data_IF_091305784701
#
_entry.id   IF_091305784701
#
_cell.length_a   1.000
_cell.length_b   1.000
_cell.length_c   1.000
_cell.angle_alpha   90.00
_cell.angle_beta   90.00
_cell.angle_gamma   90.00
#
_symmetry.space_group_name_H-M   'P 1'
#
loop_
_entity.id
_entity.type
_entity.pdbx_description
1 polymer ?
#
# COMPACT_ATOMS: atom_id res chain seq x y z
N UNK A 1 14.90 2.88 -13.02
CA UNK A 1 14.51 4.34 -12.29
C UNK A 1 14.84 4.73 -11.01
N UNK A 2 14.49 6.16 -10.53
CA UNK A 2 14.86 6.57 -9.05
C UNK A 2 13.66 7.35 -8.73
N UNK A 3 13.76 7.27 -7.66
CA UNK A 3 13.01 7.99 -6.44
C UNK A 3 13.25 7.69 -4.63
N UNK A 4 12.40 8.60 -4.17
CA UNK A 4 12.78 8.78 -2.50
C UNK A 4 11.98 8.99 -1.56
N UNK A 5 11.89 9.23 -0.46
CA UNK A 5 10.81 9.64 0.40
C UNK A 5 9.84 10.45 -0.01
N UNK A 6 8.53 10.20 0.89
CA UNK A 6 7.24 11.13 0.89
C UNK A 6 7.34 11.11 2.41
N UNK A 7 7.11 12.75 2.61
CA UNK A 7 6.30 12.62 3.80
C UNK A 7 4.97 13.26 4.01
N UNK A 8 4.31 13.66 4.92
CA UNK A 8 2.91 14.02 4.73
C UNK A 8 3.19 15.68 5.12
N UNK A 9 2.15 16.34 3.96
CA UNK A 9 1.84 17.82 4.04
C UNK A 9 0.02 17.70 4.93
N UNK A 10 -0.01 17.89 6.05
CA UNK A 10 -1.29 18.23 6.45
C UNK A 10 -2.48 19.06 5.83
N UNK A 11 -3.44 19.05 5.22
CA UNK A 11 -4.20 20.77 4.83
C UNK A 11 -5.12 20.34 6.09
N UNK A 12 -5.41 19.86 7.05
CA UNK A 12 -5.88 20.15 8.57
C UNK A 12 -5.39 19.42 9.70
N UNK A 13 -5.61 19.97 10.73
CA UNK A 13 -4.88 19.68 11.93
C UNK A 13 -5.02 17.76 12.34
N UNK A 14 -4.28 17.09 12.64
CA UNK A 14 -4.28 15.88 12.51
C UNK A 14 -5.28 15.70 14.26
N UNK A 15 -5.82 14.41 13.62
CA UNK A 15 -6.40 13.90 15.25
C UNK A 15 -5.28 13.55 16.18
N UNK A 16 -5.62 13.18 17.49
CA UNK A 16 -4.33 12.92 18.28
C UNK A 16 -3.76 11.51 18.56
N UNK A 17 -5.00 10.67 17.65
CA UNK A 17 -4.69 9.20 17.32
C UNK A 17 -3.33 9.14 15.77
N UNK A 18 -3.91 10.32 14.98
CA UNK A 18 -2.88 9.87 13.61
C UNK A 18 -1.84 10.10 13.99
N UNK A 19 -0.95 9.19 13.28
CA UNK A 19 0.63 9.12 13.16
C UNK A 19 1.61 9.24 11.46
N UNK A 20 1.80 10.18 12.42
CA UNK A 20 3.26 10.41 10.70
C UNK A 20 3.42 9.28 9.74
N UNK A 21 3.80 8.05 10.76
CA UNK A 21 3.92 6.93 10.37
C UNK A 21 3.06 6.62 9.26
N UNK A 22 2.24 6.46 9.35
CA UNK A 22 0.95 6.09 8.74
C UNK A 22 0.90 6.84 6.85
N UNK A 23 1.35 7.95 6.93
CA UNK A 23 1.61 8.57 5.39
C UNK A 23 3.02 8.73 4.98
N UNK A 24 3.98 8.26 5.46
CA UNK A 24 5.45 8.23 5.60
C UNK A 24 5.79 7.07 4.48
N UNK A 25 5.97 7.13 3.40
CA UNK A 25 6.52 6.24 2.37
C UNK A 25 7.98 6.34 2.28
N UNK A 26 9.03 5.89 3.25
CA UNK A 26 10.60 5.61 2.89
C UNK A 26 11.06 4.33 3.25
N UNK A 27 11.96 4.27 2.38
CA UNK A 27 12.80 3.19 2.05
C UNK A 27 14.33 3.06 2.93
N UNK A 28 14.04 4.36 4.02
CA UNK A 28 15.59 4.15 4.86
C UNK A 28 16.37 5.37 4.50
N UNK A 29 17.65 5.85 4.74
CA UNK A 29 18.57 7.30 4.92
C UNK A 29 19.52 6.95 4.05
N UNK A 30 19.68 5.74 3.26
CA UNK A 30 21.14 5.78 2.66
C UNK A 30 20.62 5.30 0.80
N UNK A 31 21.38 6.14 0.29
CA UNK A 31 21.10 5.86 -1.47
C UNK A 31 21.38 4.33 -1.63
N UNK A 32 20.51 3.72 -1.80
CA UNK A 32 20.08 2.20 -2.30
C UNK A 32 19.76 1.60 -3.79
N UNK A 33 20.04 0.57 -4.20
CA UNK A 33 18.83 -0.23 -4.85
C UNK A 33 17.92 -0.96 -3.86
N UNK A 34 16.60 -0.82 -4.70
CA UNK A 34 15.88 -1.35 -3.61
C UNK A 34 15.38 -3.00 -4.46
N UNK A 35 15.42 -3.51 -3.11
CA UNK A 35 15.22 -5.26 -3.14
C UNK A 35 14.06 -5.59 -4.20
N UNK A 36 13.58 -6.80 -4.31
CA UNK A 36 12.36 -7.27 -5.47
C UNK A 36 11.10 -7.03 -4.81
N UNK A 37 11.16 -7.03 -2.98
CA UNK A 37 9.95 -6.56 -2.26
C UNK A 37 9.57 -5.39 -2.14
N UNK A 38 10.35 -4.29 -2.36
CA UNK A 38 10.73 -3.25 -2.12
C UNK A 38 9.99 -2.27 -3.47
N UNK A 39 9.25 -1.10 -2.98
CA UNK A 39 8.45 -0.37 -4.22
C UNK A 39 9.13 1.50 -3.82
N UNK A 40 9.31 2.17 -5.06
CA UNK A 40 8.72 3.15 -4.94
C UNK A 40 7.81 3.76 -5.25
N UNK A 41 6.98 5.05 -5.04
CA UNK A 41 5.70 5.64 -4.48
C UNK A 41 5.08 6.49 -6.10
N UNK A 42 3.92 5.82 -6.40
CA UNK A 42 3.72 6.97 -7.64
C UNK A 42 4.22 8.54 -7.36
N UNK A 43 3.90 8.75 -6.14
CA UNK A 43 3.98 10.37 -5.92
C UNK A 43 5.48 11.05 -5.74
N UNK A 44 6.15 9.77 -5.81
CA UNK A 44 7.94 10.71 -6.31
C UNK A 44 8.75 9.30 -6.73
N UNK A 45 8.20 9.06 -7.98
CA UNK A 45 9.14 7.99 -9.45
C UNK A 45 9.71 9.20 -10.35
N UNK A 46 11.12 8.87 -10.68
CA UNK A 46 11.23 9.11 -12.34
C UNK A 46 11.94 8.23 -12.56
N UNK A 47 11.76 7.69 -14.26
CA UNK A 47 11.65 6.94 -15.01
C UNK A 47 12.09 7.15 -16.38
N UNK A 48 12.86 6.86 -16.90
CA UNK A 48 13.72 6.87 -18.34
C UNK A 48 12.54 7.42 -19.54
N UNK A 49 12.41 7.63 -20.23
CA UNK A 49 11.51 7.72 -21.16
C UNK A 49 11.58 6.46 -22.19
N UNK A 50 12.72 6.08 -22.59
CA UNK A 50 12.73 4.76 -23.56
C UNK A 50 12.75 3.39 -22.42
N UNK A 51 13.00 3.35 -21.51
CA UNK A 51 12.59 2.19 -20.59
C UNK A 51 10.82 2.61 -20.14
N UNK A 52 10.66 3.02 -19.95
CA UNK A 52 8.97 3.42 -19.91
C UNK A 52 7.91 2.77 -20.82
N UNK A 53 8.37 3.46 -21.91
CA UNK A 53 7.97 2.99 -24.03
C UNK A 53 8.40 1.55 -23.55
N UNK A 54 9.40 1.01 -23.40
CA UNK A 54 9.88 -0.46 -23.88
C UNK A 54 8.78 -1.32 -22.48
N UNK A 55 8.37 -1.07 -21.85
CA UNK A 55 7.53 -1.89 -21.08
C UNK A 55 6.15 -1.47 -21.03
N UNK A 56 5.74 -0.76 -21.98
CA UNK A 56 3.90 -0.18 -22.51
C UNK A 56 3.82 0.59 -21.68
N UNK A 57 4.06 1.29 -20.26
CA UNK A 57 3.84 2.43 -19.65
C UNK A 57 3.14 1.88 -18.31
N UNK A 58 2.65 2.68 -17.94
CA UNK A 58 1.26 2.49 -17.31
C UNK A 58 -0.01 1.77 -17.51
N UNK A 59 -0.41 0.19 -16.71
CA UNK A 59 -1.24 -0.74 -16.86
C UNK A 59 -2.48 0.42 -16.25
N UNK A 60 -3.42 0.92 -18.00
CA UNK A 60 -5.11 1.61 -17.35
C UNK A 60 -5.50 0.91 -16.80
N UNK A 61 -5.82 -0.13 -16.62
CA UNK A 61 -6.78 -1.06 -15.83
C UNK A 61 -6.13 -1.20 -14.66
N UNK A 62 -5.11 -0.67 -13.50
CA UNK A 62 -5.09 -0.10 -12.52
C UNK A 62 -4.92 1.30 -11.92
N UNK A 63 -4.46 2.04 -10.82
CA UNK A 63 -4.53 3.02 -10.02
C UNK A 63 -6.15 3.91 -10.09
N UNK A 64 -6.01 5.01 -9.99
CA UNK A 64 -7.04 5.94 -10.22
C UNK A 64 -7.34 6.56 -11.20
N UNK A 65 -8.95 6.00 -11.97
CA UNK A 65 -9.03 6.46 -13.08
C UNK A 65 -10.88 7.01 -12.85
N UNK A 66 -10.79 8.28 -13.47
CA UNK A 66 -12.26 9.02 -13.34
C UNK A 66 -12.48 8.90 -11.46
N UNK A 67 -13.93 8.15 -11.41
CA UNK A 67 -14.55 7.63 -10.27
C UNK A 67 -14.07 6.95 -9.35
N UNK A 68 -13.00 5.90 -10.39
CA UNK A 68 -12.89 4.78 -9.46
C UNK A 68 -11.54 4.76 -8.86
N UNK A 69 -11.32 4.58 -7.60
CA UNK A 69 -10.13 4.20 -6.65
C UNK A 69 -9.53 3.36 -7.41
N UNK A 70 -8.10 2.70 -7.70
CA UNK A 70 -7.49 1.90 -8.55
C UNK A 70 -6.34 1.63 -7.64
N UNK A 71 -5.26 0.76 -7.53
CA UNK A 71 -4.14 0.49 -6.81
C UNK A 71 -2.96 -0.27 -7.69
N UNK A 72 -2.13 0.14 -7.31
CA UNK A 72 -0.76 -0.69 -7.75
C UNK A 72 -0.67 -0.28 -9.07
N UNK A 73 -0.53 0.61 -9.90
CA UNK A 73 0.12 0.96 -11.27
C UNK A 73 1.79 0.78 -11.23
N UNK A 74 2.00 1.72 -10.14
CA UNK A 74 3.05 1.93 -9.92
C UNK A 74 4.27 0.63 -10.25
N UNK A 75 3.59 -0.12 -8.73
CA UNK A 75 4.03 -1.45 -8.23
C UNK A 75 4.04 -2.55 -9.48
N UNK A 76 3.11 -2.26 -10.72
CA UNK A 76 3.29 -3.10 -11.70
C UNK A 76 4.35 -2.98 -12.15
N UNK A 77 4.47 -1.79 -12.72
CA UNK A 77 5.30 -0.69 -13.53
C UNK A 77 6.73 -1.14 -13.26
N UNK A 78 6.99 -1.11 -11.79
CA UNK A 78 8.54 -1.36 -11.37
C UNK A 78 8.69 -2.98 -11.65
N UNK A 79 7.55 -4.10 -11.09
CA UNK A 79 7.95 -5.41 -11.26
C UNK A 79 8.37 -5.21 -13.02
N UNK A 80 7.55 -4.87 -14.13
CA UNK A 80 7.59 -5.55 -15.33
C UNK A 80 8.92 -4.79 -15.53
N UNK A 81 9.41 -3.48 -15.03
CA UNK A 81 10.93 -2.53 -15.45
C UNK A 81 11.87 -3.92 -14.93
N UNK A 82 11.82 -4.19 -13.75
CA UNK A 82 12.83 -5.53 -13.28
C UNK A 82 12.71 -6.87 -13.96
N UNK A 83 11.62 -7.68 -14.18
CA UNK A 83 11.37 -8.57 -15.15
C UNK A 83 12.28 -8.50 -16.32
N UNK A 84 12.25 -7.30 -17.19
CA UNK A 84 12.58 -6.39 -18.46
C UNK A 84 14.36 -6.82 -18.78
N UNK A 85 14.62 -5.77 -17.69
CA UNK A 85 16.25 -5.17 -17.57
C UNK A 85 16.95 -5.48 -16.18
N UNK A 86 16.33 -6.45 -15.25
CA UNK A 86 16.95 -6.88 -14.04
C UNK A 86 16.77 -6.37 -12.59
N UNK A 87 16.78 -7.24 -11.66
CA UNK A 87 16.24 -6.65 -10.31
C UNK A 87 16.85 -5.31 -9.88
N UNK A 88 17.57 -4.89 -10.36
CA UNK A 88 18.79 -3.86 -9.58
C UNK A 88 18.11 -2.59 -10.01
N UNK A 89 17.41 -2.58 -11.46
CA UNK A 89 16.88 -1.46 -11.83
C UNK A 89 15.89 -0.44 -11.72
N UNK A 90 16.00 -0.23 -10.04
CA UNK A 90 15.11 0.40 -8.90
C UNK A 90 16.17 1.22 -7.41
N UNK A 91 16.72 2.47 -8.38
CA UNK A 91 17.19 3.20 -7.02
C UNK A 91 16.30 3.65 -6.04
N UNK A 92 16.70 4.03 -4.46
CA UNK A 92 16.51 5.31 -4.05
C UNK A 92 17.31 6.06 -3.91
N UNK A 93 16.93 7.24 -3.07
CA UNK A 93 17.97 8.53 -3.25
C UNK A 93 17.10 8.97 -1.92
N UNK A 94 17.18 9.60 -0.67
CA UNK A 94 16.65 9.55 0.35
C UNK A 94 16.79 11.82 0.27
N UNK A 95 17.63 11.80 -0.37
CA UNK A 95 17.82 13.03 -1.00
C UNK A 95 16.74 14.10 -2.09
N UNK A 96 16.13 12.95 -2.65
CA UNK A 96 14.88 13.23 -3.72
C UNK A 96 13.63 12.69 -2.92
N UNK A 97 12.82 13.98 -2.32
CA UNK A 97 11.81 14.16 -1.16
C UNK A 97 10.86 14.88 -1.72
N UNK A 98 9.95 13.99 -1.80
CA UNK A 98 8.35 14.93 -1.83
C UNK A 98 7.65 15.54 -0.56
N UNK A 99 6.76 16.40 -0.62
CA UNK A 99 5.65 16.52 0.24
C UNK A 99 4.45 16.16 -0.04
N UNK A 100 3.53 15.60 0.03
CA UNK A 100 2.28 15.05 -0.37
C UNK A 100 1.25 15.39 0.67
N UNK A 101 0.12 15.94 -0.19
CA UNK A 101 -0.98 16.31 0.56
C UNK A 101 -1.63 15.59 1.12
N UNK A 102 -2.25 15.43 2.28
CA UNK A 102 -2.91 14.58 2.94
C UNK A 102 -4.46 15.44 3.53
N UNK A 103 -5.30 15.09 3.10
CA UNK A 103 -6.65 15.33 3.24
C UNK A 103 -7.32 14.77 4.25
N UNK A 104 -8.11 15.86 5.28
CA UNK A 104 -8.59 15.34 6.22
C UNK A 104 -9.85 14.01 6.29
N UNK A 105 -10.31 13.32 5.30
CA UNK A 105 -10.74 12.57 4.73
C UNK A 105 -10.14 10.93 4.95
N UNK A 106 -8.61 11.59 4.38
CA UNK A 106 -7.47 10.34 5.01
C UNK A 106 -7.38 9.66 6.16
N UNK A 107 -7.66 10.99 7.60
CA UNK A 107 -7.44 10.77 8.76
C UNK A 107 -8.26 9.79 9.49
N UNK A 108 -9.14 9.41 8.74
CA UNK A 108 -9.88 8.60 9.36
C UNK A 108 -9.59 6.29 9.13
N UNK A 109 -10.24 6.03 10.46
CA UNK A 109 -10.54 4.69 10.30
C UNK A 109 -10.87 4.17 9.35
N UNK A 110 -12.12 4.36 8.73
CA UNK A 110 -12.86 4.18 7.73
C UNK A 110 -11.81 3.91 6.08
N UNK A 111 -11.50 5.06 6.15
CA UNK A 111 -10.68 5.06 4.96
C UNK A 111 -9.21 4.00 5.07
N UNK A 112 -9.09 4.03 6.32
CA UNK A 112 -7.74 2.58 6.24
C UNK A 112 -8.36 1.23 5.90
N UNK A 113 -9.55 1.18 6.46
CA UNK A 113 -10.31 -0.16 6.15
C UNK A 113 -10.63 -0.10 4.36
N UNK A 114 -11.01 0.31 3.94
CA UNK A 114 -11.52 0.77 2.32
C UNK A 114 -9.87 0.85 1.65
N UNK A 115 -9.30 1.31 1.97
CA UNK A 115 -7.87 1.66 1.35
C UNK A 115 -7.61 0.15 1.62
N UNK A 116 -7.23 -0.59 2.57
CA UNK A 116 -6.81 -1.86 2.87
C UNK A 116 -7.41 -2.87 1.83
N UNK A 117 -8.72 -3.18 2.26
CA UNK A 117 -9.50 -3.68 1.35
C UNK A 117 -9.66 -3.52 0.20
N UNK A 118 -9.30 -2.74 -0.71
CA UNK A 118 -8.99 -2.19 -2.07
C UNK A 118 -7.84 -2.55 -2.45
N UNK A 119 -7.03 -2.32 -1.79
CA UNK A 119 -5.62 -3.13 -2.27
C UNK A 119 -5.19 -4.11 -2.47
N UNK A 120 -6.40 -5.03 -1.60
CA UNK A 120 -6.52 -6.51 -1.57
C UNK A 120 -7.28 -6.88 -3.43
N UNK A 121 -8.13 -6.14 -3.41
CA UNK A 121 -8.84 -6.80 -4.91
C UNK A 121 -7.71 -6.57 -5.82
N UNK A 122 -6.82 -5.48 -5.97
CA UNK A 122 -6.24 -5.26 -7.01
C UNK A 122 -4.47 -6.39 -6.83
N UNK A 123 -4.25 -7.05 -5.93
CA UNK A 123 -3.41 -7.92 -5.70
C UNK A 123 -3.31 -9.27 -7.00
N UNK A 124 -4.16 -9.49 -7.82
CA UNK A 124 -3.70 -10.51 -8.83
C UNK A 124 -3.47 -10.00 -9.96
N UNK A 125 -4.15 -8.65 -10.23
CA UNK A 125 -3.83 -7.89 -11.56
C UNK A 125 -2.33 -7.47 -11.00
N UNK A 126 -1.77 -7.28 -10.08
CA UNK A 126 -0.23 -6.09 -9.58
C UNK A 126 0.61 -7.55 -9.63
N UNK A 127 0.53 -8.31 -9.11
CA UNK A 127 1.66 -9.60 -9.14
C UNK A 127 1.09 -10.76 -10.12
N UNK A 128 0.22 -10.58 -11.04
CA UNK A 128 -0.20 -12.07 -11.35
C UNK A 128 0.21 -13.26 -10.90
N UNK A 129 -0.11 -13.77 -9.41
CA UNK A 129 -0.20 -15.00 -9.16
C UNK A 129 -1.98 -14.99 -8.87
N UNK A 130 -2.34 -15.93 -9.61
CA UNK A 130 -3.60 -16.71 -9.40
C UNK A 130 -3.69 -17.89 -8.31
N UNK A 131 -4.15 -17.76 -7.37
CA UNK A 131 -4.28 -18.52 -6.48
C UNK A 131 -5.59 -18.92 -6.49
N UNK A 132 -6.16 -20.40 -6.17
CA UNK A 132 -7.64 -20.94 -6.71
C UNK A 132 -8.67 -20.76 -5.31
N UNK A 133 -9.84 -19.94 -6.18
CA UNK A 133 -10.56 -19.64 -5.11
C UNK A 133 -10.84 -20.29 -3.59
N UNK A 134 -10.91 -21.40 -3.26
CA UNK A 134 -10.57 -22.16 -2.31
C UNK A 134 -9.39 -21.72 -1.46
N UNK A 135 -8.28 -21.93 -1.97
CA UNK A 135 -6.99 -21.57 -1.35
C UNK A 135 -7.63 -19.65 -0.63
N UNK A 136 -7.74 -18.81 -2.07
CA UNK A 136 -7.92 -17.23 -1.54
C UNK A 136 -8.98 -17.44 -0.56
N UNK A 137 -10.31 -18.54 -0.68
CA UNK A 137 -11.37 -18.39 0.54
C UNK A 137 -10.57 -18.73 1.87
N UNK A 138 -9.76 -19.40 1.84
CA UNK A 138 -9.02 -20.13 3.28
C UNK A 138 -8.34 -19.24 3.51
N UNK A 139 -7.68 -18.27 2.75
CA UNK A 139 -7.02 -17.14 3.29
C UNK A 139 -7.85 -16.12 4.12
N UNK A 140 -8.99 -15.81 3.52
CA UNK A 140 -10.13 -14.86 3.77
C UNK A 140 -10.37 -15.51 5.24
N UNK A 141 -11.33 -16.71 5.12
CA UNK A 141 -11.91 -16.92 6.39
C UNK A 141 -10.94 -17.15 7.64
N UNK A 142 -9.55 -17.09 7.51
CA UNK A 142 -8.48 -16.87 7.84
C UNK A 142 -8.24 -15.32 8.86
N UNK A 143 -8.10 -14.58 7.97
CA UNK A 143 -7.84 -13.68 8.23
C UNK A 143 -9.48 -12.84 8.75
N UNK A 144 -10.52 -13.30 8.22
CA UNK A 144 -11.68 -12.95 9.03
C UNK A 144 -11.61 -13.43 11.00
N UNK A 145 -11.06 -14.75 10.86
CA UNK A 145 -10.83 -15.20 12.70
C UNK A 145 -9.84 -14.24 13.20
N UNK A 146 -9.03 -13.43 12.44
CA UNK A 146 -8.21 -13.24 13.48
C UNK A 146 -8.43 -11.61 13.59
N UNK A 147 -9.21 -10.74 12.49
CA UNK A 147 -9.77 -9.37 13.04
C UNK A 147 -11.06 -10.01 14.06
N UNK A 148 -11.76 -11.04 14.22
CA UNK A 148 -12.38 -11.48 15.56
C UNK A 148 -11.99 -11.13 16.82
N UNK A 149 -10.78 -12.45 16.77
CA UNK A 149 -10.08 -12.25 17.29
C UNK A 149 -9.48 -11.24 17.90
N UNK A 150 -8.65 -10.22 17.37
CA UNK A 150 -7.97 -8.78 17.76
C UNK A 150 -8.98 -7.84 18.04
N UNK A 151 -10.43 -7.89 17.73
CA UNK A 151 -11.28 -7.00 18.23
C UNK A 151 -11.67 -7.29 19.55
N UNK A 152 -12.01 -8.48 19.65
CA UNK A 152 -12.57 -9.45 21.10
C UNK A 152 -10.95 -8.97 21.82
N UNK A 153 -10.34 -8.70 21.70
CA UNK A 153 -8.89 -8.17 22.56
C UNK A 153 -8.86 -6.57 22.65
N UNK A 154 -9.45 -5.83 21.69
CA UNK A 154 -9.84 -4.52 21.57
C UNK A 154 -9.49 -4.00 23.27
N UNK A 155 -10.29 -3.96 24.32
CA UNK A 155 -10.57 -4.00 25.60
C UNK A 155 -9.62 -4.20 26.39
N UNK A 156 -8.39 -4.97 26.17
CA UNK A 156 -7.75 -5.58 26.78
C UNK A 156 -6.26 -4.71 26.50
N UNK A 157 -6.59 -3.85 25.22
CA UNK A 157 -4.97 -2.93 24.32
C UNK A 157 -4.22 -1.97 25.53
N UNK A 158 -3.46 -2.33 25.87
CA UNK A 158 -2.62 -0.88 26.77
C UNK A 158 -2.56 0.45 26.18
N UNK A 159 -3.24 1.27 26.48
CA UNK A 159 -3.07 2.58 25.79
C UNK A 159 -1.33 3.05 25.59
N UNK A 160 -0.51 2.85 26.83
CA UNK A 160 1.11 2.59 26.67
C UNK A 160 1.62 2.05 25.18
N UNK A 161 1.51 1.03 24.82
CA UNK A 161 1.84 0.39 23.40
C UNK A 161 1.30 1.10 22.66
N UNK A 162 0.13 1.68 22.32
CA UNK A 162 0.20 1.69 21.15
C UNK A 162 -0.61 3.35 20.92
N UNK A 163 -1.12 4.29 22.19
CA UNK A 163 -1.42 5.40 22.20
C UNK A 163 -2.75 5.98 22.66
N UNK A 164 -3.64 5.35 21.33
CA UNK A 164 -4.81 5.24 21.14
C UNK A 164 -5.32 3.62 20.75
N UNK A 165 -6.34 3.48 20.97
CA UNK A 165 -6.98 2.31 20.25
C UNK A 165 -7.18 2.01 19.03
N UNK A 166 -7.34 3.52 18.32
CA UNK A 166 -7.38 3.70 17.22
C UNK A 166 -5.96 3.25 16.10
N UNK A 167 -5.11 3.21 16.95
CA UNK A 167 -3.44 3.02 16.68
C UNK A 167 -3.59 1.39 16.45
N UNK A 168 -4.05 0.63 17.50
CA UNK A 168 -4.69 -0.57 17.43
C UNK A 168 -5.23 -1.55 16.27
N UNK A 169 -6.06 -0.56 16.06
CA UNK A 169 -7.27 -0.73 15.37
C UNK A 169 -6.05 -0.90 13.51
N UNK A 170 -5.80 0.27 13.26
CA UNK A 170 -4.51 0.61 12.39
C UNK A 170 -3.79 -0.41 11.57
N UNK A 171 -2.74 -0.83 13.03
CA UNK A 171 -1.96 -1.66 13.29
C UNK A 171 -1.87 -3.14 13.50
N UNK A 172 -2.74 -3.40 13.62
CA UNK A 172 -3.29 -4.67 14.04
C UNK A 172 -4.04 -5.27 13.43
N UNK A 173 -5.18 -4.77 13.25
CA UNK A 173 -6.39 -5.20 12.62
C UNK A 173 -6.79 -5.18 11.22
N UNK A 174 -6.63 -3.99 10.99
CA UNK A 174 -7.04 -3.46 9.37
C UNK A 174 -6.10 -4.28 8.43
N UNK A 175 -4.96 -4.26 8.49
CA UNK A 175 -4.19 -5.28 7.48
C UNK A 175 -4.92 -6.19 7.34
N UNK A 176 -5.37 -7.05 7.73
CA UNK A 176 -6.60 -8.33 7.47
C UNK A 176 -7.35 -8.38 6.02
N UNK A 177 -7.62 -7.02 6.17
CA UNK A 177 -8.91 -6.85 5.19
C UNK A 177 -8.53 -6.65 3.93
N UNK A 178 -7.27 -6.69 3.33
CA UNK A 178 -6.21 -7.08 2.48
C UNK A 178 -6.62 -8.43 1.46
N UNK A 179 -7.06 -9.93 2.35
CA UNK A 179 -7.36 -11.21 2.38
C UNK A 179 -8.74 -11.27 2.06
N UNK A 180 -9.50 -10.19 2.68
CA UNK A 180 -11.35 -10.42 2.23
C UNK A 180 -10.96 -9.74 0.83
N UNK A 181 -10.40 -8.66 0.88
CA UNK A 181 -10.71 -7.77 -0.39
C UNK A 181 -10.28 -8.54 -2.06
N UNK A 182 -9.28 -9.52 -1.67
CA UNK A 182 -8.48 -10.21 -2.57
C UNK A 182 -9.31 -11.26 -2.96
N UNK A 183 -9.97 -12.27 -1.92
CA UNK A 183 -10.71 -12.98 -1.98
C UNK A 183 -11.98 -12.73 -3.06
N UNK A 184 -12.56 -11.14 -2.45
CA UNK A 184 -13.89 -10.80 -2.78
C UNK A 184 -14.10 -10.32 -4.25
N UNK A 185 -12.62 -10.39 -4.86
CA UNK A 185 -12.20 -9.85 -6.42
C UNK A 185 -12.40 -11.11 -7.09
N UNK A 186 -12.34 -12.16 -6.74
CA UNK A 186 -12.51 -13.41 -6.94
C UNK A 186 -13.97 -14.06 -7.51
N UNK A 187 -14.76 -13.37 -6.82
CA UNK A 187 -16.24 -13.80 -6.68
C UNK A 187 -16.70 -12.57 -7.48
N UNK A 188 -16.22 -11.28 -7.92
CA UNK A 188 -17.46 -10.21 -8.70
C UNK A 188 -16.75 -10.15 -9.96
#
# INVERSE_FOLDING_TARGET
MVGGPIFPYYQTQKPKWFKDKYEIRSQGVKLKTLDSDQYLSASNLAVRKDVFRKVGGFDTSLGVSGNKHGFGEEVKLQRLIRQKFGADQVGYDPRITVKHLVPGNKMNIIYFIQSRFGAGRYHEKIYEDNIGIIKAGLKALRSVAVIIWKTVKLPMVQVEEYGYWQNYLVEEVIPNFYEIGWFWQKLV
#
